data_IF_185097299471
#
_entry.id   IF_185097299471
#
_cell.length_a   1.000
_cell.length_b   1.000
_cell.length_c   1.000
_cell.angle_alpha   90.00
_cell.angle_beta   90.00
_cell.angle_gamma   90.00
#
_symmetry.space_group_name_H-M   'P 1'
#
loop_
_entity.id
_entity.type
_entity.pdbx_description
1 polymer ?
#
# COMPACT_ATOMS: atom_id res chain seq x y z
N UNK A 1 20.14 6.64 12.06
CA UNK A 1 19.82 6.56 11.06
C UNK A 1 19.51 4.96 10.24
N UNK A 2 18.55 4.10 10.77
CA UNK A 2 18.49 2.77 9.88
C UNK A 2 18.24 3.36 8.29
N UNK A 3 19.38 2.65 7.53
CA UNK A 3 18.70 2.96 5.74
C UNK A 3 17.85 1.91 5.76
N UNK A 4 16.81 2.47 4.86
CA UNK A 4 15.86 0.99 4.35
C UNK A 4 16.93 -0.50 3.92
N UNK A 5 16.39 -1.61 4.19
CA UNK A 5 17.17 -2.71 4.21
C UNK A 5 17.94 -2.52 2.39
N UNK A 6 19.31 -3.00 2.32
CA UNK A 6 20.04 -2.92 1.55
C UNK A 6 20.10 -3.75 0.29
N UNK A 7 19.27 -5.08 0.46
CA UNK A 7 19.53 -5.65 -0.52
C UNK A 7 17.77 -6.09 -1.20
N UNK A 8 17.61 -4.99 -1.57
CA UNK A 8 16.04 -4.90 -2.44
C UNK A 8 16.70 -4.79 -4.01
N UNK A 9 15.84 -5.75 -4.60
CA UNK A 9 15.73 -5.47 -6.41
C UNK A 9 15.17 -4.39 -7.12
N UNK A 10 15.56 -3.00 -8.18
CA UNK A 10 14.68 -2.14 -8.13
C UNK A 10 13.84 -3.21 -9.26
N UNK A 11 12.96 -2.92 -9.79
CA UNK A 11 12.16 -3.64 -10.74
C UNK A 11 11.55 -2.29 -11.53
N UNK A 12 10.67 -2.87 -12.69
CA UNK A 12 10.48 -1.79 -13.25
C UNK A 12 8.81 -1.60 -12.64
N UNK A 13 7.74 -0.29 -13.43
CA UNK A 13 6.86 -0.44 -12.32
C UNK A 13 5.55 -1.28 -12.99
N UNK A 14 5.42 -1.64 -14.27
CA UNK A 14 4.96 -2.55 -14.58
C UNK A 14 4.82 -4.08 -13.69
N UNK A 15 5.95 -4.46 -13.97
CA UNK A 15 6.17 -5.54 -13.11
C UNK A 15 6.33 -5.51 -11.21
N UNK A 16 6.54 -4.44 -10.43
CA UNK A 16 6.02 -4.40 -9.38
C UNK A 16 4.68 -3.72 -9.01
N UNK A 17 3.98 -2.81 -10.36
CA UNK A 17 2.26 -2.84 -9.87
C UNK A 17 2.36 -3.99 -9.97
N UNK A 18 2.53 -5.30 -10.94
CA UNK A 18 1.78 -6.61 -11.25
C UNK A 18 1.70 -7.34 -9.86
N UNK A 19 3.16 -7.55 -9.63
CA UNK A 19 3.82 -8.33 -8.60
C UNK A 19 3.07 -7.90 -6.89
N UNK A 20 2.57 -6.66 -6.70
CA UNK A 20 2.18 -6.15 -5.20
C UNK A 20 0.37 -6.61 -5.83
N UNK A 21 -0.50 -6.61 -6.78
CA UNK A 21 -1.59 -6.83 -7.25
C UNK A 21 -2.01 -8.08 -7.53
N UNK A 22 -0.71 -9.08 -7.31
CA UNK A 22 -0.94 -10.80 -7.44
C UNK A 22 -0.97 -11.07 -5.58
N UNK A 23 -0.66 -10.79 -4.90
CA UNK A 23 -0.72 -10.93 -3.60
C UNK A 23 -1.72 -11.00 -2.86
N UNK A 24 -1.82 -12.27 -1.83
CA UNK A 24 -3.23 -12.33 -1.83
C UNK A 24 -3.73 -11.32 -0.29
N UNK A 25 -2.87 -10.83 0.56
CA UNK A 25 -2.80 -9.75 1.24
C UNK A 25 -1.73 -8.79 1.67
N UNK A 26 -1.78 -7.69 2.12
CA UNK A 26 -1.02 -6.33 2.08
C UNK A 26 -0.50 -6.19 4.19
N UNK A 27 0.41 -5.83 4.23
CA UNK A 27 0.42 -5.37 5.72
C UNK A 27 1.30 -4.17 5.38
N UNK A 28 1.40 -2.63 5.62
CA UNK A 28 2.32 -1.74 6.05
C UNK A 28 2.91 -2.12 7.15
N UNK A 29 4.22 -1.88 7.08
CA UNK A 29 4.86 -2.05 8.02
C UNK A 29 5.81 -0.96 9.09
N UNK A 30 6.18 0.24 7.38
CA UNK A 30 6.95 1.52 7.90
C UNK A 30 6.05 2.55 6.91
N UNK A 31 6.17 3.57 7.77
CA UNK A 31 5.64 4.62 6.67
C UNK A 31 6.57 5.83 7.16
N UNK A 32 7.38 6.28 6.51
CA UNK A 32 8.50 6.96 6.26
C UNK A 32 8.53 8.50 5.64
N UNK A 33 9.31 9.39 6.33
CA UNK A 33 9.21 10.45 5.57
C UNK A 33 11.50 10.58 5.43
N UNK A 34 11.36 10.03 4.25
CA UNK A 34 13.21 9.41 4.09
C UNK A 34 13.83 11.05 3.85
N UNK A 35 13.52 11.99 3.43
CA UNK A 35 14.30 13.45 3.33
C UNK A 35 13.01 14.37 3.08
N UNK A 36 13.42 15.37 2.47
CA UNK A 36 12.31 16.16 2.65
C UNK A 36 11.05 16.27 1.36
N UNK A 37 9.70 15.78 1.91
CA UNK A 37 8.76 15.64 0.82
C UNK A 37 8.84 13.89 0.54
N UNK A 38 9.91 13.20 0.86
CA UNK A 38 10.07 11.72 0.07
C UNK A 38 9.40 11.06 1.28
N UNK A 39 8.12 10.47 0.67
CA UNK A 39 7.50 9.47 1.16
C UNK A 39 7.94 7.44 0.74
N UNK A 40 8.52 6.96 1.95
CA UNK A 40 8.84 5.95 1.66
C UNK A 40 7.78 5.04 2.47
N UNK A 41 7.62 3.83 2.13
CA UNK A 41 6.63 3.01 2.40
C UNK A 41 7.40 1.49 2.44
N UNK A 42 7.53 0.93 3.29
CA UNK A 42 7.81 -0.64 3.63
C UNK A 42 6.47 -1.73 3.68
N UNK A 43 6.48 -2.10 2.55
CA UNK A 43 5.01 -3.10 2.57
C UNK A 43 5.24 -4.52 2.28
N UNK A 44 4.81 -5.39 3.26
CA UNK A 44 4.97 -6.58 3.49
C UNK A 44 3.68 -8.02 2.69
N UNK A 45 3.72 -8.45 2.19
CA UNK A 45 3.02 -9.36 1.39
C UNK A 45 2.52 -10.53 2.42
N UNK A 46 1.58 -10.89 3.02
CA UNK A 46 0.64 -11.65 3.84
C UNK A 46 0.01 -12.70 3.05
N UNK A 47 -0.28 -14.13 3.56
CA UNK A 47 -0.75 -14.93 3.45
C UNK A 47 -1.67 -15.83 4.46
N UNK A 48 -3.04 -16.38 4.26
CA UNK A 48 -3.57 -17.16 4.79
C UNK A 48 -3.08 -18.52 5.39
N UNK A 49 -2.99 -18.46 6.61
CA UNK A 49 -1.90 -19.86 6.86
C UNK A 49 -2.97 -20.95 7.15
N UNK A 50 -2.24 -22.31 7.25
CA UNK A 50 -2.51 -23.28 7.13
C UNK A 50 -3.61 -23.57 8.46
N UNK A 51 -2.94 -22.95 9.74
CA UNK A 51 -4.02 -23.18 10.58
C UNK A 51 -5.19 -22.83 11.32
N UNK A 52 -5.98 -23.47 11.48
CA UNK A 52 -7.85 -22.81 11.65
C UNK A 52 -7.56 -22.13 12.99
N UNK A 53 -8.15 -20.89 12.98
CA UNK A 53 -8.44 -20.67 14.39
C UNK A 53 -9.29 -21.19 14.96
N UNK A 54 -9.10 -21.65 16.19
CA UNK A 54 -9.94 -22.52 17.25
C UNK A 54 -9.94 -21.08 18.57
N UNK A 55 -10.94 -20.09 18.38
CA UNK A 55 -11.58 -19.44 19.22
C UNK A 55 -11.31 -20.42 21.45
N UNK A 56 -10.82 -19.64 21.93
CA UNK A 56 -10.42 -19.92 23.16
C UNK A 56 -11.85 -19.18 23.83
N UNK A 57 -12.50 -18.64 23.66
CA UNK A 57 -13.73 -18.20 24.19
C UNK A 57 -15.04 -18.45 23.57
N UNK A 58 -16.14 -18.46 24.01
CA UNK A 58 -17.60 -18.75 23.45
C UNK A 58 -18.17 -17.11 23.16
N UNK A 59 -17.41 -16.02 23.40
CA UNK A 59 -17.73 -14.64 22.77
C UNK A 59 -18.60 -14.66 21.21
N UNK A 60 -19.30 -13.77 21.29
CA UNK A 60 -19.75 -13.62 19.53
C UNK A 60 -18.43 -13.68 18.80
N UNK A 61 -17.49 -13.10 19.00
CA UNK A 61 -16.37 -12.56 18.39
C UNK A 61 -15.92 -14.29 17.99
N UNK A 62 -15.66 -14.78 18.48
CA UNK A 62 -15.13 -16.21 18.50
C UNK A 62 -16.23 -16.90 17.80
N UNK A 63 -17.07 -17.44 18.12
CA UNK A 63 -17.96 -17.62 17.16
C UNK A 63 -17.66 -17.57 15.70
N UNK A 64 -17.80 -16.01 15.22
CA UNK A 64 -17.60 -15.71 13.91
C UNK A 64 -15.99 -16.15 13.53
N UNK A 65 -14.83 -16.16 14.11
CA UNK A 65 -13.86 -16.89 13.56
C UNK A 65 -13.70 -17.92 13.80
N UNK A 66 -14.32 -18.82 13.79
CA UNK A 66 -14.49 -19.93 13.84
C UNK A 66 -14.56 -20.51 11.96
N UNK A 67 -13.22 -21.08 12.20
CA UNK A 67 -13.24 -21.89 10.81
C UNK A 67 -11.69 -20.53 9.97
N UNK A 68 -11.92 -19.32 10.21
CA UNK A 68 -10.98 -18.50 10.34
C UNK A 68 -9.48 -18.97 9.77
N UNK A 69 -8.82 -18.72 8.67
CA UNK A 69 -7.49 -18.77 8.73
C UNK A 69 -6.55 -17.43 9.23
N UNK A 70 -5.26 -17.71 10.14
CA UNK A 70 -4.66 -16.08 10.60
C UNK A 70 -4.13 -15.38 9.24
N UNK A 71 -4.19 -14.21 8.56
CA UNK A 71 -3.22 -13.89 7.84
C UNK A 71 -1.79 -13.62 8.72
N UNK A 72 -0.68 -13.80 8.18
CA UNK A 72 0.33 -13.79 8.50
C UNK A 72 1.69 -13.72 7.26
N UNK A 73 2.62 -12.93 7.93
CA UNK A 73 3.51 -12.99 6.80
C UNK A 73 4.27 -14.11 7.13
N UNK A 74 5.15 -14.70 6.75
CA UNK A 74 6.16 -15.60 6.74
C UNK A 74 7.37 -15.33 5.64
N UNK A 75 8.41 -16.54 5.66
CA UNK A 75 9.94 -16.65 5.27
C UNK A 75 9.46 -16.07 3.49
N UNK A 76 8.53 -16.67 2.80
CA UNK A 76 7.93 -16.61 1.45
C UNK A 76 7.40 -15.74 1.41
N UNK A 77 7.48 -14.42 2.15
CA UNK A 77 6.59 -13.28 1.62
C UNK A 77 7.90 -12.68 1.21
N UNK A 78 6.99 -11.96 0.08
CA UNK A 78 7.80 -10.14 -0.74
C UNK A 78 7.68 -9.56 0.21
N UNK A 79 8.59 -8.57 0.51
CA UNK A 79 8.65 -7.02 0.87
C UNK A 79 8.72 -6.33 -0.05
N UNK A 80 7.79 -4.97 -0.23
CA UNK A 80 7.90 -4.23 -1.33
C UNK A 80 8.46 -2.81 -0.62
N UNK A 81 9.45 -2.10 -1.21
CA UNK A 81 9.96 -1.05 -0.59
C UNK A 81 9.08 -0.03 -1.80
N UNK A 82 8.24 1.28 -1.74
CA UNK A 82 7.81 2.18 -2.52
C UNK A 82 8.13 2.97 -2.19
N UNK A 83 8.88 4.20 -3.17
CA UNK A 83 9.31 5.70 -2.63
C UNK A 83 8.82 6.53 -3.90
N UNK A 84 8.18 7.32 -3.15
CA UNK A 84 7.39 8.66 -3.95
C UNK A 84 8.53 9.87 -4.14
N UNK A 85 8.59 10.29 -4.66
CA UNK A 85 9.86 11.64 -5.00
C UNK A 85 9.15 12.66 -4.50
N UNK A 86 9.63 13.62 -4.03
CA UNK A 86 9.33 15.11 -3.28
C UNK A 86 9.27 16.22 -4.78
N UNK A 87 9.79 15.88 -5.73
CA UNK A 87 9.17 16.53 -6.77
C UNK A 87 7.77 16.00 -7.78
N UNK A 88 7.45 15.22 -7.47
CA UNK A 88 6.16 14.52 -7.83
C UNK A 88 5.29 14.45 -6.83
N UNK A 89 5.61 13.98 -5.68
CA UNK A 89 4.41 13.84 -4.93
C UNK A 89 4.32 15.50 -3.91
N UNK A 90 2.71 15.48 -4.55
CA UNK A 90 1.99 16.60 -4.33
C UNK A 90 1.18 16.62 -3.05
N UNK A 91 1.05 15.04 -2.33
CA UNK A 91 0.04 15.27 -0.75
C UNK A 91 0.09 13.56 -0.61
N UNK A 92 0.35 13.04 0.43
CA UNK A 92 -0.48 11.68 1.00
C UNK A 92 -1.55 11.52 2.26
N UNK A 93 -2.20 10.60 2.41
CA UNK A 93 -2.90 10.34 3.63
C UNK A 93 -3.08 8.85 4.07
N UNK A 94 -2.98 8.77 5.40
CA UNK A 94 -2.77 7.43 5.98
C UNK A 94 -4.31 7.17 6.74
N UNK A 95 -5.05 6.16 6.19
CA UNK A 95 -6.46 5.84 7.37
C UNK A 95 -6.02 4.86 7.78
N UNK A 96 -6.94 4.34 8.86
CA UNK A 96 -6.94 3.27 9.43
C UNK A 96 -7.53 2.00 8.65
N UNK A 97 -7.25 1.19 7.35
CA UNK A 97 -7.89 -0.08 7.16
C UNK A 97 -9.50 -0.12 7.88
N UNK A 98 -10.17 -0.19 8.85
CA UNK A 98 -11.53 -0.45 9.40
C UNK A 98 -11.82 0.77 9.07
N UNK A 99 -12.10 1.62 8.97
CA UNK A 99 -12.80 2.92 8.59
C UNK A 99 -12.62 2.65 7.01
N UNK A 100 -12.07 2.40 6.39
CA UNK A 100 -12.16 1.90 4.78
C UNK A 100 -13.10 2.07 4.51
N UNK A 101 -13.50 2.95 2.95
CA UNK A 101 -14.42 2.36 2.07
C UNK A 101 -13.80 1.98 1.07
N UNK A 102 -15.26 1.08 0.31
CA UNK A 102 -14.64 0.83 -1.24
C UNK A 102 -15.43 1.89 -2.06
N UNK A 103 -13.83 2.03 -3.31
CA UNK A 103 -14.02 2.90 -4.00
C UNK A 103 -15.84 3.46 -4.80
N UNK A 104 -16.46 4.53 -4.38
CA UNK A 104 -17.60 4.57 -5.23
C UNK A 104 -17.82 4.15 -6.71
N UNK A 105 -19.09 3.85 -7.26
CA UNK A 105 -19.57 4.20 -8.65
C UNK A 105 -18.64 4.72 -9.35
N UNK A 106 -18.60 5.75 -9.54
CA UNK A 106 -18.00 6.77 -10.17
C UNK A 106 -16.75 7.04 -10.49
N UNK A 107 -15.89 6.14 -9.98
CA UNK A 107 -13.96 6.06 -9.35
C UNK A 107 -13.84 5.22 -10.15
N UNK A 108 -12.45 5.60 -11.27
CA UNK A 108 -12.29 4.56 -12.07
C UNK A 108 -10.49 4.33 -11.79
N UNK A 109 -10.33 3.11 -11.96
CA UNK A 109 -9.05 2.44 -11.17
C UNK A 109 -8.80 1.25 -12.04
N UNK A 110 -7.14 0.87 -12.14
CA UNK A 110 -6.79 -0.18 -12.49
C UNK A 110 -6.09 -0.90 -10.67
N UNK A 111 -5.81 -1.86 -11.10
CA UNK A 111 -5.53 -2.63 -9.73
C UNK A 111 -6.07 -3.21 -8.25
N UNK A 112 -5.96 -4.27 -7.54
CA UNK A 112 -6.83 -4.39 -6.52
C UNK A 112 -6.19 -3.98 -5.14
N UNK A 113 -4.76 -4.23 -4.54
CA UNK A 113 -4.45 -3.91 -3.46
C UNK A 113 -3.24 -2.97 -3.95
N UNK A 114 -2.97 -2.45 -4.79
CA UNK A 114 -2.41 -1.67 -5.15
C UNK A 114 -3.12 -0.42 -6.37
N UNK A 115 -3.57 0.46 -6.39
CA UNK A 115 -4.70 0.65 -6.99
C UNK A 115 -3.87 2.21 -7.88
N UNK A 116 -4.34 2.02 -9.03
CA UNK A 116 -4.00 3.58 -9.78
C UNK A 116 -5.27 3.79 -10.15
N UNK A 117 -5.63 4.96 -9.63
CA UNK A 117 -6.99 6.01 -9.48
C UNK A 117 -6.76 7.36 -10.96
N UNK A 118 -7.78 6.68 -12.25
CA UNK A 118 -7.55 7.79 -12.97
C UNK A 118 -8.72 9.06 -12.83
N UNK A 119 -9.61 8.54 -12.32
CA UNK A 119 -10.81 9.38 -11.18
C UNK A 119 -11.15 9.14 -10.16
N UNK A 120 -10.94 9.68 -9.07
CA UNK A 120 -11.44 9.91 -8.31
C UNK A 120 -11.48 11.23 -7.18
N UNK A 121 -12.61 10.99 -6.06
CA UNK A 121 -12.84 12.22 -4.99
C UNK A 121 -11.42 13.09 -4.05
N UNK A 122 -10.67 11.89 -4.26
CA UNK A 122 -9.24 12.66 -3.95
C UNK A 122 -8.28 13.58 -5.01
N UNK A 123 -8.45 12.92 -6.12
CA UNK A 123 -7.90 13.83 -7.38
C UNK A 123 -8.73 15.12 -7.42
N UNK A 124 -10.24 14.66 -7.45
CA UNK A 124 -11.06 16.20 -7.41
C UNK A 124 -10.95 17.36 -6.45
N UNK A 125 -10.66 17.05 -5.12
CA UNK A 125 -10.53 17.56 -4.04
C UNK A 125 -8.78 17.88 -3.84
N UNK A 126 -7.84 17.54 -4.74
CA UNK A 126 -6.54 17.93 -4.41
C UNK A 126 -6.57 19.22 -5.72
N UNK A 127 -7.11 18.78 -6.64
CA UNK A 127 -7.30 19.85 -7.84
C UNK A 127 -7.91 21.02 -8.12
N UNK A 128 -8.89 21.14 -6.35
CA UNK A 128 -9.56 22.54 -6.06
C UNK A 128 -8.92 22.89 -4.90
N UNK A 129 -8.64 22.13 -4.05
CA UNK A 129 -7.79 22.96 -3.16
C UNK A 129 -6.60 22.94 -2.73
N UNK A 130 -5.38 22.68 -4.07
CA UNK A 130 -4.43 23.11 -4.20
C UNK A 130 -4.08 23.87 -5.66
N UNK A 131 -2.75 24.30 -5.71
CA UNK A 131 -2.75 24.85 -7.07
C UNK A 131 -1.97 23.90 -8.26
N UNK A 132 -2.52 22.64 -7.72
CA UNK A 132 -1.97 22.30 -8.64
C UNK A 132 -2.56 21.30 -9.60
N UNK A 133 -1.89 21.61 -10.83
CA UNK A 133 -3.07 21.43 -12.21
C UNK A 133 -1.96 20.84 -13.10
N UNK A 134 -2.78 20.59 -14.43
CA UNK A 134 -2.12 19.84 -15.35
C UNK A 134 -0.33 20.05 -15.90
N UNK A 135 -0.58 21.56 -15.79
CA UNK A 135 0.66 22.26 -16.52
C UNK A 135 1.29 22.82 -15.44
N UNK A 136 1.16 22.70 -13.96
CA UNK A 136 2.14 22.39 -12.52
C UNK A 136 1.72 21.84 -11.56
N UNK A 137 1.95 20.59 -10.94
CA UNK A 137 3.78 19.77 -11.59
C UNK A 137 3.44 19.08 -12.41
N UNK A 138 1.99 18.78 -12.79
CA UNK A 138 1.98 17.89 -14.26
C UNK A 138 0.53 16.97 -14.35
N UNK A 139 0.39 16.33 -14.69
CA UNK A 139 -0.85 15.55 -14.73
C UNK A 139 -0.58 14.43 -13.72
N UNK A 140 -1.91 14.78 -12.43
CA UNK A 140 -1.82 14.18 -11.17
C UNK A 140 -2.72 12.83 -11.39
N UNK A 141 -1.83 11.52 -10.51
CA UNK A 141 -2.91 10.35 -10.59
C UNK A 141 -3.02 10.43 -9.05
N UNK A 142 -3.87 9.26 -8.66
CA UNK A 142 -3.92 8.83 -7.17
C UNK A 142 -3.52 7.70 -7.08
N UNK A 143 -2.65 7.04 -5.90
CA UNK A 143 -2.30 5.77 -5.64
C UNK A 143 -2.65 5.30 -4.53
N UNK A 144 -3.68 4.28 -3.96
CA UNK A 144 -3.93 3.65 -3.65
C UNK A 144 -3.55 2.69 -3.18
N UNK A 145 -2.89 2.34 -1.78
CA UNK A 145 -2.46 0.51 -1.07
C UNK A 145 -3.78 0.48 -0.14
N UNK A 146 -4.05 -0.64 -0.66
CA UNK A 146 -5.18 -0.79 0.24
C UNK A 146 -4.43 -2.15 1.09
N UNK A 147 -4.07 -2.04 2.22
CA UNK A 147 -3.24 -3.12 2.83
C UNK A 147 -4.08 -3.47 4.02
N UNK A 148 -4.14 -4.84 4.57
CA UNK A 148 -5.40 -5.09 6.32
C UNK A 148 -5.15 -3.95 7.24
N UNK A 149 -4.29 -3.12 7.61
CA UNK A 149 -3.77 -2.61 8.66
C UNK A 149 -3.94 -1.29 8.44
N UNK A 150 -4.04 -0.10 7.00
CA UNK A 150 -3.70 0.79 6.36
C UNK A 150 -4.24 1.13 4.96
N UNK A 151 -5.03 1.94 4.68
CA UNK A 151 -5.29 2.15 3.32
C UNK A 151 -4.28 3.90 3.51
N UNK A 152 -3.45 3.53 2.16
CA UNK A 152 -2.68 4.70 2.28
C UNK A 152 -2.41 5.36 0.91
N UNK A 153 -3.46 6.54 0.84
CA UNK A 153 -3.54 7.42 -0.74
C UNK A 153 -2.51 8.44 -0.67
N UNK A 154 -2.06 8.41 -2.27
CA UNK A 154 -0.63 9.35 -2.42
C UNK A 154 -0.99 10.12 -3.77
N UNK A 155 -1.19 11.53 -4.37
CA UNK A 155 -1.38 12.05 -5.00
C UNK A 155 -0.13 12.62 -5.94
N UNK A 156 0.12 11.74 -6.79
CA UNK A 156 1.53 12.77 -7.45
C UNK A 156 1.35 12.56 -8.80
N UNK A 157 2.52 13.13 -9.40
CA UNK A 157 2.35 13.50 -11.02
C UNK A 157 3.21 11.83 -11.25
N UNK A 158 3.87 11.24 -11.05
CA UNK A 158 4.89 10.20 -11.43
C UNK A 158 4.36 8.83 -10.44
N UNK A 159 4.41 7.80 -10.89
CA UNK A 159 4.76 6.51 -9.98
C UNK A 159 5.86 6.01 -9.27
N UNK A 160 5.70 5.40 -7.88
CA UNK A 160 7.11 5.41 -7.19
C UNK A 160 7.74 4.16 -7.74
N UNK A 161 9.16 4.40 -7.62
CA UNK A 161 10.05 3.70 -7.62
C UNK A 161 9.63 2.88 -6.63
N UNK A 162 9.81 0.86 -6.99
CA UNK A 162 9.55 -0.03 -6.57
C UNK A 162 10.60 -1.22 -6.50
N UNK A 163 10.76 -1.46 -5.06
CA UNK A 163 12.31 -2.48 -4.95
C UNK A 163 11.31 -3.88 -4.43
N UNK A 164 12.11 -5.19 -4.78
CA UNK A 164 11.30 -5.78 -4.08
C UNK A 164 12.67 -6.94 -3.21
N UNK A 165 12.31 -7.24 -1.90
CA UNK A 165 12.60 -8.72 -1.31
C UNK A 165 12.28 -9.34 -0.60
N UNK A 166 12.57 -10.65 -0.18
CA UNK A 166 12.08 -11.35 0.83
C UNK A 166 12.39 -11.17 2.08
N UNK A 167 11.33 -11.85 3.23
CA UNK A 167 10.60 -11.05 4.05
C UNK A 167 11.99 -12.31 5.25
N UNK A 168 12.39 -12.93 4.79
CA UNK A 168 13.79 -13.62 5.47
C UNK A 168 15.02 -12.87 5.80
N UNK A 169 14.92 -12.03 4.79
CA UNK A 169 16.46 -10.93 4.71
C UNK A 169 16.14 -9.65 5.37
N UNK A 170 14.83 -9.65 5.86
CA UNK A 170 14.68 -8.43 7.09
C UNK A 170 14.67 -9.37 8.41
N UNK A 171 14.60 -10.26 8.70
CA UNK A 171 14.72 -11.23 10.17
C UNK A 171 15.92 -11.38 11.00
N UNK A 172 17.34 -10.57 10.39
CA UNK A 172 18.31 -10.40 10.79
C UNK A 172 18.66 -9.29 12.14
#
# INVERSE_FOLDING_TARGET
MRSFPISSEEVDWDEGFKQLNQCDYLFVREIRQIEELTLGLLITEAKPQAAILRPKDSSEWGKLCVGARPIEEDTTCRVFQLIFEQNHMVSYSVLNESYGKYPEPFEEFAGRLFRVFSRSHLLDFTKKNTIACDEYPGVLQHYEIAAQNHVIDVIATMPPRIAVSMWQDHIR
#
